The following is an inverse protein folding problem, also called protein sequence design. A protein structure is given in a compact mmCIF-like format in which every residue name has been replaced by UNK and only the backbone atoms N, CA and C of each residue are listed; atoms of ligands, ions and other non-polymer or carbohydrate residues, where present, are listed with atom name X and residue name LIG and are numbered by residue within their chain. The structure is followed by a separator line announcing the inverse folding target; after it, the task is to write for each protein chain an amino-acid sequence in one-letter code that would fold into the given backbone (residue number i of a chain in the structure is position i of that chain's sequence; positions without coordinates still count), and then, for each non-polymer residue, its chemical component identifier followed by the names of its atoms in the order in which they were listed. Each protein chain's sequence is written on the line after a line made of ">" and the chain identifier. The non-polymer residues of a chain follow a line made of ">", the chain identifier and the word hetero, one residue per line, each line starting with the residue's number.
data_IF_522717517874
#
_entry.id   IF_522717517874
#
_cell.length_a   1.000
_cell.length_b   1.000
_cell.length_c   1.000
_cell.angle_alpha   90.00
_cell.angle_beta   90.00
_cell.angle_gamma   90.00
#
_symmetry.space_group_name_H-M   'P 1'
#
loop_
_entity.id
_entity.type
_entity.pdbx_description
1 polymer ?
#
# COMPACT_ATOMS: atom_id res chain seq x y z
N UNK A 1 -0.45 -35.79 26.83
CA UNK A 1 -0.61 -36.94 26.49
C UNK A 1 -0.01 -36.61 24.93
N UNK A 2 0.86 -37.17 24.41
CA UNK A 2 2.13 -36.95 23.04
C UNK A 2 1.17 -37.68 21.95
N UNK A 3 0.84 -37.33 21.51
CA UNK A 3 0.41 -38.38 19.94
C UNK A 3 1.12 -37.73 18.75
N UNK A 4 2.34 -38.21 18.33
CA UNK A 4 3.16 -38.41 17.30
C UNK A 4 2.22 -39.02 15.62
N UNK A 5 2.29 -38.39 14.58
CA UNK A 5 1.86 -38.97 13.59
C UNK A 5 3.02 -38.87 12.78
N UNK A 6 3.62 -40.19 12.45
CA UNK A 6 4.55 -40.31 11.57
C UNK A 6 3.68 -40.44 9.93
N UNK A 7 4.19 -39.80 9.42
CA UNK A 7 3.64 -40.36 7.42
C UNK A 7 4.45 -40.81 6.83
N UNK A 8 4.37 -42.05 6.01
CA UNK A 8 5.62 -42.24 5.89
C UNK A 8 5.81 -42.05 3.92
N UNK A 9 7.31 -41.66 3.59
CA UNK A 9 7.31 -41.54 2.38
C UNK A 9 7.03 -42.83 1.49
N UNK A 10 6.57 -43.04 0.20
CA UNK A 10 6.41 -43.93 -1.12
C UNK A 10 7.17 -43.22 -2.17
N UNK A 11 8.06 -43.40 -2.54
CA UNK A 11 8.40 -43.59 -4.11
C UNK A 11 8.40 -44.60 -4.58
N UNK A 12 8.15 -43.83 -6.25
CA UNK A 12 8.38 -44.96 -7.26
C UNK A 12 8.38 -44.49 -8.46
N UNK A 13 9.51 -44.83 -8.68
CA UNK A 13 10.33 -44.73 -10.42
C UNK A 13 9.90 -45.74 -11.07
N UNK A 14 9.74 -45.26 -12.73
CA UNK A 14 9.63 -45.82 -13.46
C UNK A 14 10.42 -45.20 -14.63
N UNK A 15 11.43 -45.98 -14.74
CA UNK A 15 12.36 -45.81 -16.21
C UNK A 15 11.38 -46.55 -17.53
N UNK A 16 11.56 -45.54 -18.35
CA UNK A 16 11.59 -46.23 -19.68
C UNK A 16 12.06 -45.89 -20.92
N UNK A 17 13.15 -46.72 -21.17
CA UNK A 17 14.37 -45.89 -22.61
C UNK A 17 13.90 -46.72 -23.48
N UNK A 18 14.48 -46.23 -24.80
CA UNK A 18 14.58 -46.99 -26.19
C UNK A 18 14.10 -46.49 -27.37
N UNK A 19 14.54 -45.85 -28.46
CA UNK A 19 15.73 -45.90 -28.69
C UNK A 19 15.02 -45.80 -30.98
N UNK A 20 15.73 -45.16 -31.34
CA UNK A 20 16.94 -45.05 -33.03
C UNK A 20 15.87 -45.67 -33.94
N UNK A 21 15.77 -44.88 -34.95
CA UNK A 21 15.82 -45.11 -36.38
C UNK A 21 15.78 -44.20 -37.14
N UNK A 22 17.45 -43.99 -37.62
CA UNK A 22 18.08 -42.97 -38.64
C UNK A 22 17.97 -44.12 -40.27
N UNK A 23 17.51 -42.98 -41.09
CA UNK A 23 17.66 -43.48 -42.41
C UNK A 23 17.74 -42.50 -43.66
N UNK A 24 18.87 -42.44 -44.11
CA UNK A 24 19.21 -41.43 -45.36
C UNK A 24 18.45 -41.61 -46.84
N UNK A 25 18.80 -40.33 -47.19
CA UNK A 25 18.82 -40.53 -48.66
C UNK A 25 17.58 -39.91 -49.74
N UNK A 26 17.50 -39.18 -50.89
CA UNK A 26 18.56 -38.90 -51.44
C UNK A 26 17.65 -37.91 -52.35
N UNK A 27 18.92 -36.86 -53.43
CA UNK A 27 18.22 -35.58 -53.77
C UNK A 27 18.10 -36.04 -55.26
N UNK A 28 16.88 -35.20 -55.66
CA UNK A 28 17.07 -34.60 -57.16
C UNK A 28 16.63 -33.30 -57.29
N UNK A 29 17.12 -32.16 -58.07
CA UNK A 29 17.31 -31.07 -58.16
C UNK A 29 16.43 -30.92 -59.36
N UNK A 30 15.53 -29.64 -59.19
CA UNK A 30 14.87 -28.76 -60.69
C UNK A 30 14.31 -27.46 -60.61
N UNK A 31 14.86 -27.01 -61.30
CA UNK A 31 15.10 -25.28 -61.64
C UNK A 31 13.42 -24.49 -61.58
N UNK A 32 13.89 -23.53 -61.07
CA UNK A 32 12.35 -22.53 -61.92
C UNK A 32 10.99 -22.07 -61.27
N UNK A 33 11.12 -21.15 -60.16
CA UNK A 33 10.27 -19.61 -60.41
C UNK A 33 10.14 -18.82 -59.97
N UNK A 34 10.64 -17.76 -59.90
CA UNK A 34 10.75 -16.29 -59.17
C UNK A 34 9.29 -15.83 -59.05
N UNK A 35 8.91 -16.06 -57.45
CA UNK A 35 7.50 -15.41 -57.07
C UNK A 35 7.58 -14.31 -55.91
N UNK A 36 7.84 -13.16 -56.40
CA UNK A 36 8.28 -12.46 -55.03
C UNK A 36 6.85 -12.72 -53.84
N UNK A 37 7.42 -12.73 -52.83
CA UNK A 37 6.38 -12.87 -51.87
C UNK A 37 6.82 -11.99 -50.53
N UNK A 38 6.40 -10.99 -50.98
CA UNK A 38 6.30 -9.53 -49.74
C UNK A 38 6.14 -9.73 -48.64
N UNK A 39 6.88 -10.56 -47.76
CA UNK A 39 6.75 -10.99 -46.32
C UNK A 39 6.31 -9.81 -45.26
N UNK A 40 5.06 -10.00 -45.41
CA UNK A 40 4.33 -9.11 -43.79
C UNK A 40 4.87 -9.94 -43.11
N UNK A 41 5.73 -9.55 -42.44
CA UNK A 41 5.43 -9.64 -40.88
C UNK A 41 4.78 -9.29 -40.22
N UNK A 42 4.01 -10.51 -40.03
CA UNK A 42 2.72 -10.35 -38.94
C UNK A 42 4.11 -10.26 -37.75
N UNK A 43 4.20 -9.66 -36.72
CA UNK A 43 4.60 -9.17 -35.36
C UNK A 43 3.87 -10.37 -34.30
N UNK A 44 4.21 -11.21 -34.48
CA UNK A 44 3.51 -11.89 -33.38
C UNK A 44 3.19 -10.94 -31.93
N UNK A 45 1.55 -11.24 -31.45
CA UNK A 45 1.61 -10.02 -30.87
C UNK A 45 2.34 -10.57 -29.38
N UNK A 46 3.05 -9.73 -28.63
CA UNK A 46 3.90 -9.49 -27.44
C UNK A 46 3.51 -9.64 -26.50
N UNK A 47 3.18 -10.72 -25.91
CA UNK A 47 2.90 -11.48 -24.67
C UNK A 47 2.53 -10.41 -23.75
N UNK A 48 2.31 -9.69 -22.74
CA UNK A 48 2.30 -8.44 -21.83
C UNK A 48 3.13 -9.92 -20.29
N UNK A 49 3.73 -8.88 -20.15
CA UNK A 49 4.23 -9.35 -18.39
C UNK A 49 3.30 -9.39 -17.34
N UNK A 50 3.16 -10.28 -16.39
CA UNK A 50 2.22 -10.38 -15.60
C UNK A 50 2.05 -8.58 -14.74
N UNK A 51 3.45 -8.13 -14.81
CA UNK A 51 3.15 -6.66 -13.87
C UNK A 51 3.25 -5.62 -15.13
N UNK A 52 3.12 -5.89 -16.65
CA UNK A 52 2.82 -4.72 -17.66
C UNK A 52 1.35 -4.93 -17.57
N UNK A 53 0.42 -6.14 -17.39
CA UNK A 53 -0.75 -6.13 -16.93
C UNK A 53 -1.53 -5.49 -16.02
N UNK A 54 -0.56 -5.81 -14.64
CA UNK A 54 -1.35 -4.96 -13.89
C UNK A 54 -1.18 -3.60 -13.68
N UNK A 55 -0.14 -2.87 -14.41
CA UNK A 55 0.43 -1.61 -15.14
C UNK A 55 -1.35 -1.16 -15.81
N UNK A 56 -1.50 -1.84 -17.06
CA UNK A 56 -2.69 -1.41 -17.61
C UNK A 56 -4.00 -0.97 -16.48
N UNK A 57 -3.90 -1.68 -15.62
CA UNK A 57 -5.26 -1.90 -14.98
C UNK A 57 -5.33 -0.93 -13.83
N UNK A 58 -4.43 -0.21 -13.96
CA UNK A 58 -4.30 1.23 -13.15
C UNK A 58 -5.51 2.24 -13.58
N UNK A 59 -5.82 2.91 -12.86
CA UNK A 59 -6.89 4.00 -12.87
C UNK A 59 -6.28 5.23 -14.10
N UNK A 60 -7.07 4.91 -15.02
CA UNK A 60 -6.67 5.68 -16.41
C UNK A 60 -6.20 7.07 -16.10
N UNK A 61 -7.15 7.93 -14.77
CA UNK A 61 -6.95 9.39 -14.60
C UNK A 61 -5.78 9.66 -13.52
N UNK A 62 -5.60 8.80 -12.74
CA UNK A 62 -4.85 9.22 -11.51
C UNK A 62 -2.93 9.19 -12.38
N UNK A 63 -2.15 9.68 -11.92
CA UNK A 63 -0.67 10.54 -12.08
C UNK A 63 -0.10 10.58 -11.03
N UNK A 64 1.39 10.58 -10.97
CA UNK A 64 2.20 10.90 -9.97
C UNK A 64 2.43 12.12 -9.25
N UNK A 65 1.73 13.11 -10.16
CA UNK A 65 1.54 14.30 -9.69
C UNK A 65 0.46 15.18 -8.93
N UNK A 66 -0.82 13.75 -8.53
CA UNK A 66 -2.23 14.03 -8.21
C UNK A 66 -1.66 14.23 -6.57
N UNK A 67 -2.36 14.97 -6.07
CA UNK A 67 -2.52 16.11 -4.71
C UNK A 67 -2.38 15.02 -3.82
N UNK A 68 -3.30 14.19 -4.10
CA UNK A 68 -3.64 12.95 -2.94
C UNK A 68 -2.77 11.66 -3.25
N UNK A 69 -1.95 11.85 -4.22
CA UNK A 69 -1.41 10.78 -4.13
C UNK A 69 0.83 10.89 -3.97
N UNK A 70 0.83 11.99 -3.56
CA UNK A 70 1.58 12.61 -2.47
C UNK A 70 2.30 11.29 -1.10
N UNK A 71 3.85 11.03 -1.96
CA UNK A 71 4.33 9.90 -1.21
C UNK A 71 4.88 10.54 -0.11
N UNK A 72 4.33 10.54 1.37
CA UNK A 72 5.50 11.17 2.22
C UNK A 72 5.56 9.97 3.66
N UNK A 73 6.75 9.95 4.00
CA UNK A 73 7.38 8.46 4.76
C UNK A 73 8.60 8.55 5.29
N UNK A 74 9.19 7.39 5.57
CA UNK A 74 10.53 7.58 6.42
C UNK A 74 11.68 7.73 5.26
N UNK A 75 11.39 7.40 3.83
CA UNK A 75 12.13 7.26 3.13
C UNK A 75 11.97 8.62 2.14
N UNK A 76 10.38 9.17 2.37
CA UNK A 76 10.14 10.57 1.11
C UNK A 76 9.87 11.35 2.16
N UNK A 77 10.68 12.54 2.12
CA UNK A 77 10.55 13.87 3.04
C UNK A 77 9.26 14.50 2.32
N UNK A 78 8.61 15.14 2.69
CA UNK A 78 7.46 16.36 2.37
C UNK A 78 7.93 17.27 1.78
N UNK A 79 7.52 17.50 0.03
CA UNK A 79 7.73 18.35 -0.53
C UNK A 79 7.71 19.73 -0.02
N UNK A 80 9.17 20.92 -0.18
CA UNK A 80 9.06 22.17 0.49
C UNK A 80 7.87 23.16 -0.25
N UNK A 81 7.42 22.68 -1.50
CA UNK A 81 6.05 23.62 -1.56
C UNK A 81 4.63 22.80 -1.25
N UNK A 82 4.36 21.64 -0.59
CA UNK A 82 3.29 21.68 -0.21
C UNK A 82 3.01 22.20 0.82
N UNK A 83 1.75 22.68 0.68
CA UNK A 83 1.11 23.51 1.84
C UNK A 83 -0.47 23.20 1.77
N UNK A 84 -0.67 22.26 2.78
CA UNK A 84 -2.18 21.66 3.03
C UNK A 84 -3.26 22.81 3.12
N UNK A 85 -4.43 22.92 2.88
CA UNK A 85 -5.67 23.81 2.77
C UNK A 85 -6.64 23.38 3.67
N UNK A 86 -6.66 24.02 5.34
CA UNK A 86 -6.36 22.88 6.42
C UNK A 86 -8.30 23.22 6.57
N UNK A 87 -8.94 22.72 7.07
CA UNK A 87 -10.05 22.82 7.54
C UNK A 87 -10.60 22.13 9.16
N UNK A 88 -11.18 22.44 9.56
CA UNK A 88 -10.87 22.07 10.53
C UNK A 88 -12.52 20.83 11.11
N UNK A 89 -12.20 19.94 12.09
CA UNK A 89 -13.26 18.86 11.94
C UNK A 89 -13.87 18.27 13.21
N UNK A 90 -13.39 17.40 13.41
CA UNK A 90 -14.33 16.55 14.95
C UNK A 90 -12.97 16.90 15.92
N UNK A 91 -13.42 17.26 16.93
CA UNK A 91 -12.55 16.84 18.18
C UNK A 91 -10.85 17.83 18.01
N UNK A 92 -11.42 19.20 17.72
CA UNK A 92 -10.38 20.14 17.11
C UNK A 92 -9.29 19.70 16.44
N UNK A 93 -9.54 18.91 15.61
CA UNK A 93 -8.47 18.30 14.60
C UNK A 93 -8.65 19.45 13.39
N UNK A 94 -7.42 18.96 12.45
CA UNK A 94 -7.83 19.65 11.20
C UNK A 94 -7.41 18.24 9.94
N UNK A 95 -8.07 18.55 9.05
CA UNK A 95 -7.62 18.00 7.64
C UNK A 95 -7.54 18.47 6.32
N UNK A 96 -7.24 18.30 5.48
CA UNK A 96 -6.86 19.22 4.08
C UNK A 96 -8.51 19.28 3.55
N UNK A 97 -8.98 20.25 3.72
CA UNK A 97 -10.25 20.83 3.11
C UNK A 97 -10.88 20.05 1.30
N UNK A 98 -9.85 19.41 0.88
CA UNK A 98 -10.41 18.35 -0.19
C UNK A 98 -10.95 16.95 0.07
N UNK A 99 -10.83 16.82 1.30
CA UNK A 99 -11.14 15.25 1.64
C UNK A 99 -11.92 15.87 2.96
N UNK A 100 -12.53 16.78 3.36
CA UNK A 100 -14.01 17.27 4.10
C UNK A 100 -14.92 16.31 4.10
N UNK A 101 -15.30 16.49 2.26
CA UNK A 101 -16.49 15.64 1.84
C UNK A 101 -16.48 13.75 1.93
N UNK A 102 -15.21 13.38 2.04
CA UNK A 102 -15.11 12.20 1.73
C UNK A 102 -15.22 11.62 3.41
N UNK A 103 -14.41 12.63 4.30
CA UNK A 103 -14.58 11.98 5.70
C UNK A 103 -15.55 12.18 6.47
N UNK A 104 -16.25 13.14 5.85
CA UNK A 104 -18.23 13.20 6.53
C UNK A 104 -18.86 12.57 6.04
N UNK A 105 -19.20 11.87 4.97
CA UNK A 105 -19.68 10.70 4.30
C UNK A 105 -19.44 9.90 4.96
N UNK A 106 -18.34 9.61 5.34
CA UNK A 106 -17.62 8.14 5.70
C UNK A 106 -17.86 7.82 7.43
N UNK A 107 -17.81 9.32 8.07
CA UNK A 107 -17.90 9.28 9.19
C UNK A 107 -19.61 8.88 9.81
N UNK A 108 -20.37 9.57 8.92
CA UNK A 108 -22.37 9.25 8.89
C UNK A 108 -22.64 7.92 8.24
N UNK A 109 -22.00 7.39 7.60
CA UNK A 109 -22.29 6.11 7.25
C UNK A 109 -21.65 5.32 8.46
N UNK A 110 -20.32 5.29 8.68
CA UNK A 110 -20.41 4.78 10.16
C UNK A 110 -21.77 4.98 11.31
N UNK A 111 -22.01 6.20 11.63
CA UNK A 111 -22.90 5.91 12.45
C UNK A 111 -24.26 5.61 12.64
N UNK A 112 -24.54 5.62 10.85
CA UNK A 112 -25.78 4.52 10.13
C UNK A 112 -25.77 3.61 10.49
N UNK A 113 -24.21 2.54 10.59
CA UNK A 113 -23.64 1.41 10.71
C UNK A 113 -23.89 1.01 12.56
N UNK A 114 -24.30 2.28 13.23
CA UNK A 114 -23.91 1.73 14.50
C UNK A 114 -22.22 2.05 15.48
N UNK A 115 -21.62 2.51 14.80
CA UNK A 115 -20.23 2.90 15.05
C UNK A 115 -20.17 4.32 15.23
N UNK A 116 -19.12 4.73 16.66
CA UNK A 116 -19.14 5.75 17.08
C UNK A 116 -17.56 5.92 17.13
N UNK A 117 -16.88 6.90 15.66
CA UNK A 117 -15.93 7.24 15.70
C UNK A 117 -15.60 8.53 16.22
N UNK A 118 -13.82 7.81 16.70
CA UNK A 118 -13.21 9.02 17.43
C UNK A 118 -11.61 9.57 16.56
N UNK A 119 -11.37 10.76 16.32
CA UNK A 119 -11.01 11.79 15.55
C UNK A 119 -9.77 11.90 16.33
N UNK A 120 -9.01 11.23 16.77
CA UNK A 120 -7.57 11.01 17.53
C UNK A 120 -6.33 12.02 16.98
N UNK A 121 -6.12 11.96 15.56
CA UNK A 121 -4.80 12.69 14.85
C UNK A 121 -5.37 13.01 13.58
N UNK A 122 -5.24 14.77 13.09
CA UNK A 122 -5.65 14.95 11.65
C UNK A 122 -4.03 15.34 11.50
N UNK A 123 -4.45 16.60 10.86
CA UNK A 123 -3.20 17.73 10.62
C UNK A 123 -2.15 17.50 11.38
N UNK A 124 -0.72 17.25 11.35
CA UNK A 124 0.16 17.84 12.07
C UNK A 124 1.22 18.66 12.05
N UNK A 125 1.39 19.92 12.21
CA UNK A 125 2.30 20.44 12.00
C UNK A 125 3.88 20.00 11.80
N UNK A 126 5.24 20.39 11.12
CA UNK A 126 6.61 19.62 11.49
C UNK A 126 7.25 19.76 12.82
N UNK A 127 6.55 21.04 13.53
CA UNK A 127 6.70 21.49 14.88
C UNK A 127 6.36 20.74 15.97
N UNK A 128 4.89 20.22 15.61
CA UNK A 128 4.33 19.44 16.51
C UNK A 128 4.97 17.75 16.26
N UNK A 129 5.09 17.49 15.58
CA UNK A 129 5.78 16.11 15.35
C UNK A 129 7.12 16.02 15.64
N UNK A 130 7.95 17.34 15.65
CA UNK A 130 9.06 17.36 16.32
C UNK A 130 9.03 17.18 18.09
N UNK A 131 8.05 17.59 18.68
CA UNK A 131 7.90 17.81 19.76
C UNK A 131 7.41 16.48 20.01
N UNK A 132 6.66 15.49 19.60
CA UNK A 132 6.26 14.17 19.65
C UNK A 132 7.18 13.43 19.75
N UNK A 133 7.69 13.07 18.45
CA UNK A 133 9.32 12.28 18.44
C UNK A 133 9.91 12.51 19.23
N UNK A 134 10.48 13.74 20.15
CA UNK A 134 11.33 14.55 21.07
C UNK A 134 10.45 13.49 22.66
N UNK A 135 9.58 13.37 22.68
CA UNK A 135 9.18 13.15 23.78
C UNK A 135 8.91 11.48 24.32
N UNK A 136 8.65 10.93 23.05
CA UNK A 136 8.40 9.47 22.66
C UNK A 136 9.63 8.89 23.01
N UNK A 137 10.74 9.38 22.09
CA UNK A 137 12.48 9.25 22.83
C UNK A 137 12.80 8.93 23.89
N UNK A 138 12.92 10.58 24.43
CA UNK A 138 12.66 10.98 26.13
C UNK A 138 11.85 10.15 26.59
N UNK A 139 10.52 9.16 26.58
CA UNK A 139 10.25 8.38 27.26
C UNK A 139 10.82 7.08 27.57
N UNK A 140 11.26 6.33 26.45
CA UNK A 140 11.94 5.29 26.34
C UNK A 140 13.36 5.67 26.70
N UNK A 141 14.17 6.59 26.84
CA UNK A 141 15.65 6.83 27.72
C UNK A 141 15.16 6.44 29.00
N UNK A 142 13.74 7.26 29.42
CA UNK A 142 13.74 7.32 31.03
C UNK A 142 13.16 5.99 31.51
N UNK A 143 12.67 5.06 30.58
CA UNK A 143 12.44 3.72 30.89
C UNK A 143 13.82 2.68 30.95
N UNK A 144 14.73 3.39 30.05
CA UNK A 144 16.17 2.45 30.56
C UNK A 144 16.59 2.13 29.50
N UNK A 145 16.18 1.68 28.08
CA UNK A 145 16.61 2.16 26.58
C UNK A 145 18.12 2.90 26.48
N UNK A 146 18.90 2.08 25.95
CA UNK A 146 20.35 3.32 25.42
C UNK A 146 19.54 4.23 24.27
N UNK A 147 20.52 5.03 23.76
CA UNK A 147 19.95 5.92 22.76
C UNK A 147 19.50 5.27 21.92
N UNK A 148 20.40 4.69 21.10
CA UNK A 148 20.27 3.62 19.87
C UNK A 148 18.65 2.69 19.76
N UNK A 149 18.73 1.80 21.51
CA UNK A 149 17.37 1.37 21.18
C UNK A 149 16.12 2.35 21.34
N UNK A 150 15.75 3.27 21.73
CA UNK A 150 15.27 4.80 22.27
C UNK A 150 15.21 5.04 20.80
N UNK A 151 15.79 5.70 19.59
CA UNK A 151 15.32 5.88 18.67
C UNK A 151 15.05 4.93 17.49
N UNK A 152 15.55 3.88 17.77
CA UNK A 152 14.77 2.30 17.07
C UNK A 152 13.37 2.20 17.10
N UNK A 153 13.13 2.38 18.38
CA UNK A 153 11.84 1.96 19.40
C UNK A 153 10.93 3.43 18.40
N UNK A 154 11.27 4.75 19.18
CA UNK A 154 10.45 5.99 18.42
C UNK A 154 10.47 5.53 16.91
N UNK A 155 10.88 5.35 16.16
CA UNK A 155 10.92 5.16 14.52
C UNK A 155 10.07 4.50 13.93
N UNK A 156 9.59 3.22 15.20
CA UNK A 156 8.67 1.98 14.93
C UNK A 156 7.68 2.41 14.27
N UNK A 157 7.06 3.88 14.92
CA UNK A 157 5.56 3.91 14.94
C UNK A 157 5.62 5.72 14.49
N UNK A 158 7.06 6.13 14.91
CA UNK A 158 6.62 7.72 14.44
C UNK A 158 7.96 8.32 13.61
N UNK A 159 7.69 8.94 12.82
CA UNK A 159 8.45 9.36 11.61
C UNK A 159 9.20 10.54 12.20
N UNK A 160 10.42 10.74 11.53
CA UNK A 160 10.96 12.04 11.85
C UNK A 160 10.10 13.44 11.14
N UNK A 161 10.28 14.95 12.11
CA UNK A 161 10.08 15.50 11.67
C UNK A 161 10.34 16.43 10.17
N UNK A 162 8.57 16.54 9.30
CA UNK A 162 8.73 16.65 7.76
C UNK A 162 9.14 14.84 6.62
N UNK A 163 8.83 13.91 7.35
CA UNK A 163 8.62 12.73 7.05
C UNK A 163 7.30 11.91 7.58
N UNK A 164 6.78 12.77 8.10
CA UNK A 164 4.87 12.20 9.18
C UNK A 164 4.17 12.32 7.44
N UNK A 165 3.53 11.39 7.64
CA UNK A 165 1.95 11.92 6.09
C UNK A 165 0.58 13.05 7.23
N UNK A 166 0.67 13.06 8.22
CA UNK A 166 0.41 13.89 9.12
C UNK A 166 0.31 15.23 8.65
N UNK A 167 2.17 15.34 7.93
CA UNK A 167 2.23 17.02 7.24
C UNK A 167 1.07 17.21 5.91
N UNK A 168 0.66 15.84 5.88
CA UNK A 168 0.07 16.76 4.61
C UNK A 168 -1.83 17.03 4.77
N UNK A 169 -2.51 16.36 6.01
CA UNK A 169 -3.65 16.66 6.19
C UNK A 169 -4.53 15.30 5.30
N UNK A 170 -3.96 14.57 4.78
CA UNK A 170 -4.46 13.70 3.64
C UNK A 170 -4.95 12.39 5.23
N UNK A 171 -3.89 12.03 6.08
CA UNK A 171 -3.62 11.21 7.33
C UNK A 171 -4.67 11.19 8.15
N UNK A 172 -5.53 10.00 8.58
CA UNK A 172 -6.31 9.94 10.05
C UNK A 172 -6.20 9.19 10.59
N UNK A 173 -5.97 9.45 12.22
CA UNK A 173 -5.74 8.78 12.66
C UNK A 173 -6.98 8.14 13.33
N UNK A 174 -7.65 7.27 13.77
CA UNK A 174 -9.16 7.38 13.81
C UNK A 174 -9.81 5.72 14.55
N UNK A 175 -10.29 6.20 15.64
CA UNK A 175 -10.62 4.67 16.54
C UNK A 175 -11.62 4.48 17.00
N UNK A 176 -12.72 3.72 17.58
CA UNK A 176 -14.17 4.05 18.53
C UNK A 176 -13.86 4.72 19.69
N UNK A 177 -14.76 5.32 19.84
CA UNK A 177 -15.30 6.25 21.06
C UNK A 177 -14.97 5.39 22.57
N UNK A 178 -16.07 4.05 22.40
CA UNK A 178 -15.80 3.40 23.38
C UNK A 178 -14.57 2.78 23.73
N UNK A 179 -13.53 2.06 22.73
CA UNK A 179 -12.32 2.06 22.45
C UNK A 179 -11.24 3.28 23.65
N UNK A 180 -11.65 4.92 23.59
CA UNK A 180 -10.82 6.02 24.24
C UNK A 180 -11.33 5.93 25.62
N UNK A 181 -13.01 5.71 25.51
CA UNK A 181 -13.14 6.02 26.85
C UNK A 181 -12.64 4.73 27.81
N UNK A 182 -12.71 3.12 27.29
CA UNK A 182 -11.63 2.95 28.45
C UNK A 182 -10.38 2.74 28.45
N UNK A 183 -10.08 3.76 28.18
CA UNK A 183 -8.80 3.97 28.13
C UNK A 183 -7.52 3.51 27.63
N UNK A 184 -8.17 2.83 26.18
CA UNK A 184 -7.10 2.28 25.47
C UNK A 184 -6.27 3.44 24.64
N UNK A 185 -5.43 2.89 24.06
CA UNK A 185 -4.86 4.51 22.64
C UNK A 185 -4.71 3.61 21.49
N UNK A 186 -4.10 4.94 20.97
CA UNK A 186 -3.48 4.11 19.32
C UNK A 186 -2.60 2.69 19.42
N UNK A 187 -3.04 1.92 19.08
CA UNK A 187 -2.71 0.49 19.50
C UNK A 187 -2.91 -0.68 18.55
N UNK A 188 -2.18 -1.78 17.75
CA UNK A 188 -2.76 -2.76 17.03
C UNK A 188 -3.84 -3.17 17.25
N UNK A 189 -4.36 -3.79 18.28
CA UNK A 189 -4.87 -4.59 18.95
C UNK A 189 -6.48 -3.62 18.71
N UNK A 190 -6.88 -2.71 18.47
CA UNK A 190 -7.73 -1.97 17.78
C UNK A 190 -8.31 -2.46 16.70
N UNK A 191 -7.78 -3.07 16.10
CA UNK A 191 -8.41 -4.18 14.51
C UNK A 191 -9.09 -5.33 15.13
N UNK A 192 -9.73 -5.86 16.63
CA UNK A 192 -10.34 -6.63 17.14
C UNK A 192 -12.01 -6.38 17.10
N UNK A 193 -12.02 -4.60 17.36
CA UNK A 193 -13.35 -4.14 17.09
C UNK A 193 -14.13 -3.88 16.27
N UNK A 194 -15.17 -4.26 16.07
CA UNK A 194 -16.27 -4.22 15.00
C UNK A 194 -16.04 -2.82 14.30
N UNK A 195 -15.61 -1.57 15.06
CA UNK A 195 -15.95 -0.33 14.10
C UNK A 195 -14.76 -0.66 13.05
N UNK A 196 -13.27 -1.02 13.97
CA UNK A 196 -11.99 -0.91 12.59
C UNK A 196 -12.24 -2.24 11.48
N UNK A 197 -13.40 -3.10 11.94
CA UNK A 197 -13.38 -4.55 10.90
C UNK A 197 -14.45 -4.07 9.67
N UNK A 198 -15.46 -2.63 10.54
CA UNK A 198 -16.34 -2.02 9.96
C UNK A 198 -15.58 -1.04 8.54
N UNK A 199 -14.58 -0.30 9.07
CA UNK A 199 -14.07 0.44 8.35
C UNK A 199 -12.72 -0.30 7.14
N UNK A 200 -12.32 -1.00 7.93
CA UNK A 200 -12.16 -2.11 6.44
C UNK A 200 -12.50 -2.46 4.97
N UNK A 201 -14.02 -2.82 5.53
CA UNK A 201 -14.82 -2.88 4.53
C UNK A 201 -15.23 -1.87 3.70
N UNK A 202 -15.14 -0.58 4.12
CA UNK A 202 -15.92 0.13 3.68
C UNK A 202 -14.88 1.68 3.02
N UNK A 203 -13.66 1.91 3.71
CA UNK A 203 -12.70 2.67 3.71
C UNK A 203 -12.15 3.02 1.90
N UNK A 204 -12.43 1.96 1.20
CA UNK A 204 -12.70 2.19 -0.07
C UNK A 204 -13.47 3.03 -1.25
N UNK A 205 -14.69 2.74 -0.31
CA UNK A 205 -15.83 3.13 -1.42
C UNK A 205 -15.67 5.31 -0.80
N UNK A 206 -14.81 5.58 0.06
CA UNK A 206 -14.58 6.54 0.54
C UNK A 206 -13.38 7.28 0.24
N UNK A 207 -12.40 6.34 -0.79
CA UNK A 207 -11.48 6.89 -0.57
C UNK A 207 -10.27 7.09 -0.07
N UNK A 208 -10.32 6.05 0.94
CA UNK A 208 -9.17 5.40 2.10
C UNK A 208 -8.63 4.18 1.58
N UNK A 209 -6.96 4.08 2.36
CA UNK A 209 -6.43 2.78 2.50
C UNK A 209 -6.38 2.77 4.33
N UNK A 210 -5.55 1.25 4.32
CA UNK A 210 -5.43 1.01 5.56
C UNK A 210 -3.54 1.50 5.15
N UNK A 211 -2.91 2.42 5.55
CA UNK A 211 -1.57 2.85 5.26
C UNK A 211 -0.73 1.64 5.81
N UNK A 212 -0.61 1.85 6.77
CA UNK A 212 0.51 0.54 7.23
C UNK A 212 0.07 -0.96 7.70
N UNK A 213 -0.24 -1.24 6.70
CA UNK A 213 -1.41 -2.69 6.77
C UNK A 213 -0.02 -3.56 7.62
N UNK A 214 -0.31 -4.88 8.28
CA UNK A 214 0.59 -5.75 8.53
C UNK A 214 1.14 -6.86 7.62
N UNK A 215 2.83 -7.05 7.96
CA UNK A 215 3.50 -7.80 6.56
C UNK A 215 4.02 -6.91 5.87
N UNK A 216 3.66 -5.54 5.73
CA UNK A 216 4.17 -4.65 4.73
C UNK A 216 5.51 -3.61 5.27
N UNK A 217 5.89 -3.99 7.01
CA UNK A 217 6.57 -3.23 7.73
C UNK A 217 7.51 -3.15 6.84
N UNK A 218 8.26 -4.00 5.80
CA UNK A 218 9.73 -3.74 5.02
C UNK A 218 9.44 -2.43 4.38
N UNK A 219 8.42 -2.73 3.27
CA UNK A 219 8.34 -1.49 2.51
C UNK A 219 8.11 0.00 3.28
N UNK A 220 7.25 0.03 3.83
CA UNK A 220 6.58 1.15 4.87
C UNK A 220 7.39 1.63 5.62
N UNK A 221 8.47 0.79 6.22
CA UNK A 221 9.36 1.03 7.16
C UNK A 221 8.69 1.67 8.86
N UNK A 222 7.69 1.39 8.95
CA UNK A 222 6.30 1.65 10.10
C UNK A 222 6.03 0.50 10.04
N UNK A 223 5.87 -0.23 11.44
CA UNK A 223 4.56 -1.08 11.70
C UNK A 223 3.47 -1.04 11.80
N UNK A 224 2.56 -2.14 12.16
CA UNK A 224 1.21 -2.15 11.91
C UNK A 224 0.35 -1.25 12.42
N UNK A 225 -0.32 -0.39 12.09
CA UNK A 225 -0.91 0.61 12.75
C UNK A 225 -2.37 0.45 12.15
N UNK A 226 -3.57 -0.42 12.85
CA UNK A 226 -4.69 -0.06 12.78
C UNK A 226 -5.82 0.69 12.58
N UNK A 227 -5.51 1.92 13.24
CA UNK A 227 -6.11 3.20 13.06
C UNK A 227 -5.40 4.36 12.13
N UNK A 228 -4.43 3.90 11.23
CA UNK A 228 -3.98 4.94 10.26
C UNK A 228 -4.87 5.03 8.87
N UNK A 229 -5.38 5.87 8.72
CA UNK A 229 -5.91 5.70 7.44
C UNK A 229 -5.10 6.70 6.57
N UNK A 230 -4.85 6.62 5.38
CA UNK A 230 -4.87 8.19 4.41
C UNK A 230 -6.14 7.89 3.19
N UNK A 231 -6.18 8.90 2.91
CA UNK A 231 -6.86 9.51 1.11
C UNK A 231 -5.83 9.24 0.57
N UNK A 232 -6.23 8.85 -0.65
CA UNK A 232 -5.45 8.40 -1.77
C UNK A 232 -6.75 8.81 -2.91
N UNK A 233 -8.49 8.79 -2.48
CA UNK A 233 -9.16 9.12 -3.58
C UNK A 233 -10.22 8.03 -3.82
N UNK A 234 -10.97 7.05 -4.36
CA UNK A 234 -11.90 6.65 -4.45
C UNK A 234 -11.21 4.87 -5.52
N UNK A 235 -11.08 5.30 -6.58
CA UNK A 235 -10.43 4.51 -7.61
C UNK A 235 -9.15 3.74 -6.94
N UNK A 236 -8.29 4.77 -6.65
CA UNK A 236 -6.62 4.50 -6.01
C UNK A 236 -6.91 3.60 -5.16
N UNK A 237 -7.82 3.82 -4.38
CA UNK A 237 -8.17 2.81 -2.97
C UNK A 237 -8.69 1.59 -3.20
N UNK A 238 -9.84 1.43 -4.24
CA UNK A 238 -10.10 0.33 -4.41
C UNK A 238 -8.59 -0.51 -5.12
N UNK A 239 -8.48 -0.11 -6.19
CA UNK A 239 -7.27 -0.87 -7.06
C UNK A 239 -5.96 -0.86 -5.55
N UNK A 240 -5.51 -0.51 -4.75
CA UNK A 240 -4.58 -0.38 -4.24
C UNK A 240 -5.01 -1.43 -3.40
N UNK A 241 -6.27 -1.65 -2.63
CA UNK A 241 -7.00 -2.95 -1.79
C UNK A 241 -6.87 -4.05 -2.74
N UNK A 242 -7.38 -4.31 -3.60
CA UNK A 242 -7.39 -5.32 -4.54
C UNK A 242 -5.96 -5.93 -4.89
N UNK A 243 -5.29 -5.34 -5.41
CA UNK A 243 -4.12 -6.19 -5.27
C UNK A 243 -3.13 -6.20 -4.34
N UNK A 244 -3.68 -5.81 -2.84
CA UNK A 244 -2.58 -6.19 -1.77
C UNK A 244 -1.70 -4.94 -1.66
N UNK A 245 -1.56 -3.72 -2.74
CA UNK A 245 -0.76 -2.56 -2.09
C UNK A 245 -0.53 -2.26 -0.92
N UNK A 246 0.93 -1.55 -1.02
CA UNK A 246 0.65 0.06 0.34
C UNK A 246 1.07 0.94 -1.16
N UNK A 247 0.91 1.92 -0.92
CA UNK A 247 0.86 3.51 -1.22
C UNK A 247 2.62 3.47 -1.99
N UNK A 248 3.82 2.91 -1.51
CA UNK A 248 4.43 2.67 -1.86
C UNK A 248 4.86 1.95 -3.34
N UNK A 249 3.92 0.53 -3.10
CA UNK A 249 4.24 0.14 -4.32
C UNK A 249 3.24 0.39 -5.36
N UNK A 250 1.84 0.84 -4.86
CA UNK A 250 1.37 2.11 -5.45
C UNK A 250 2.18 3.24 -6.69
N UNK A 251 2.44 3.90 -6.18
CA UNK A 251 3.06 5.07 -6.93
C UNK A 251 4.41 4.10 -7.86
N UNK A 252 4.98 3.04 -7.37
CA UNK A 252 6.09 2.45 -8.48
C UNK A 252 5.39 1.48 -9.77
N UNK A 253 3.96 1.34 -9.48
CA UNK A 253 3.42 0.99 -10.41
C UNK A 253 2.94 2.47 -11.76
N UNK A 254 2.61 3.24 -10.84
CA UNK A 254 2.80 4.57 -11.75
C UNK A 254 3.65 4.51 -12.35
N UNK A 255 4.68 4.68 -11.82
CA UNK A 255 6.08 5.19 -12.58
C UNK A 255 6.32 4.44 -13.63
N UNK A 256 6.29 3.11 -13.57
CA UNK A 256 6.81 1.79 -14.76
C UNK A 256 5.76 2.44 -15.78
N UNK A 257 3.86 2.95 -15.12
CA UNK A 257 3.03 3.13 -16.28
C UNK A 257 4.20 4.47 -17.36
N UNK A 258 4.32 5.32 -16.78
CA UNK A 258 5.16 6.55 -17.21
C UNK A 258 6.44 6.54 -18.33
N UNK A 259 7.11 5.54 -16.99
CA UNK A 259 7.91 4.61 -18.47
C UNK A 259 7.80 4.30 -19.97
N UNK A 260 6.42 3.02 -19.52
CA UNK A 260 6.29 2.17 -20.62
C UNK A 260 5.41 3.34 -21.73
N UNK A 261 4.96 4.46 -21.12
CA UNK A 261 4.86 5.04 -22.10
C UNK A 261 5.44 6.35 -23.05
N UNK A 262 6.87 6.68 -22.35
CA UNK A 262 7.57 6.91 -22.77
C UNK A 262 8.56 6.55 -23.78
N UNK A 263 8.53 4.90 -23.75
CA UNK A 263 9.38 4.05 -24.39
C UNK A 263 8.91 3.72 -25.72
N UNK A 264 7.37 4.12 -26.11
CA UNK A 264 6.50 3.94 -27.15
C UNK A 264 5.89 5.06 -28.03
#
# INVERSE_FOLDING_TARGET
>A
MRILFLFLISSTLLFGCSMNGELQEVSTESDSDELTHSGVNEEEPVELSEEEKLVEELPKDSNLDDWNLILVGPKSALPEAFEPRLVEVDNEQFIDERIEEAWNSWNEAAVEAGHRLFFASGYRSIEHQRVNFNNTYESYLNEGYSEEEALDRTKDYLTEPGHSEHHTGLALDIVDEEWIVAGNGLIPEYDTQASQQWMMETMTDYGFILRYPAKKEEITDIQYESWHFRYVGEENAHYIVEHDLVLEEYIERLEMREELQNNN
#
